data_IF_440689385548
#
_entry.id   IF_440689385548
#
_cell.length_a   1.000
_cell.length_b   1.000
_cell.length_c   1.000
_cell.angle_alpha   90.00
_cell.angle_beta   90.00
_cell.angle_gamma   90.00
#
_symmetry.space_group_name_H-M   'P 1'
#
loop_
_entity.id
_entity.type
_entity.pdbx_description
1 polymer ?
#
# COMPACT_ATOMS: atom_id res chain seq x y z
N UNK A 1 -44.72 -19.75 -10.49
CA UNK A 1 -44.27 -20.82 -9.96
C UNK A 1 -42.18 -19.97 -9.94
N UNK A 2 -41.63 -20.23 -9.28
CA UNK A 2 -40.40 -19.36 -9.34
C UNK A 2 -39.60 -21.05 -9.27
N UNK A 3 -39.02 -20.95 -10.46
CA UNK A 3 -37.82 -22.24 -10.97
C UNK A 3 -37.06 -22.44 -9.64
N UNK A 4 -36.83 -23.90 -8.77
CA UNK A 4 -35.92 -23.51 -7.77
C UNK A 4 -34.61 -24.16 -8.64
N UNK A 5 -34.46 -24.73 -9.74
CA UNK A 5 -33.27 -24.25 -10.35
C UNK A 5 -32.66 -22.63 -10.51
N UNK A 6 -32.91 -22.10 -10.66
CA UNK A 6 -32.73 -20.24 -11.14
C UNK A 6 -32.61 -19.95 -9.35
N UNK A 7 -33.74 -19.96 -8.31
CA UNK A 7 -33.08 -19.60 -7.23
C UNK A 7 -31.88 -20.34 -6.68
N UNK A 8 -31.75 -22.01 -6.74
CA UNK A 8 -29.86 -22.18 -6.46
C UNK A 8 -29.16 -21.93 -7.20
N UNK A 9 -29.23 -21.47 -8.76
CA UNK A 9 -28.17 -20.69 -9.44
C UNK A 9 -27.90 -19.27 -8.88
N UNK A 10 -28.64 -18.39 -8.35
CA UNK A 10 -28.55 -17.13 -7.80
C UNK A 10 -28.09 -17.25 -6.34
N UNK A 11 -28.33 -18.41 -5.02
CA UNK A 11 -27.55 -18.47 -4.64
C UNK A 11 -26.00 -19.08 -4.71
N UNK A 12 -25.82 -19.85 -5.17
CA UNK A 12 -24.23 -20.41 -5.80
C UNK A 12 -23.44 -18.93 -6.32
N UNK A 13 -24.41 -17.91 -7.28
CA UNK A 13 -23.58 -16.68 -7.67
C UNK A 13 -23.33 -15.99 -6.89
N UNK A 14 -24.30 -15.58 -5.68
CA UNK A 14 -24.23 -14.41 -4.55
C UNK A 14 -23.12 -15.20 -3.50
N UNK A 15 -22.83 -16.75 -3.46
CA UNK A 15 -22.06 -16.99 -2.64
C UNK A 15 -20.75 -16.99 -3.20
N UNK A 16 -20.44 -17.07 -4.37
CA UNK A 16 -19.20 -17.00 -5.03
C UNK A 16 -18.70 -15.95 -4.69
N UNK A 17 -19.54 -14.76 -5.34
CA UNK A 17 -19.31 -13.09 -5.41
C UNK A 17 -19.17 -13.08 -4.00
N UNK A 18 -19.88 -13.18 -2.90
CA UNK A 18 -19.16 -13.35 -1.86
C UNK A 18 -18.15 -13.55 -1.18
N UNK A 19 -17.67 -14.70 -1.72
CA UNK A 19 -16.32 -15.12 -1.05
C UNK A 19 -15.21 -14.59 -2.00
N UNK A 20 -15.30 -14.18 -3.04
CA UNK A 20 -13.99 -13.15 -3.92
C UNK A 20 -13.75 -12.56 -3.40
N UNK A 21 -14.93 -11.19 -3.15
CA UNK A 21 -15.12 -10.49 -2.07
C UNK A 21 -14.40 -10.49 -1.08
N UNK A 22 -14.62 -10.66 -0.28
CA UNK A 22 -14.48 -11.50 1.08
C UNK A 22 -12.34 -11.41 0.77
N UNK A 23 -11.84 -12.53 -0.28
CA UNK A 23 -10.61 -12.73 -0.36
C UNK A 23 -9.85 -11.74 -0.89
N UNK A 24 -10.45 -10.90 -1.91
CA UNK A 24 -10.00 -9.11 -2.02
C UNK A 24 -9.86 -8.67 -0.82
N UNK A 25 -10.64 -8.25 -0.10
CA UNK A 25 -10.90 -7.68 1.21
C UNK A 25 -9.78 -7.90 1.50
N UNK A 26 -9.82 -9.08 2.84
CA UNK A 26 -8.55 -9.48 3.68
C UNK A 26 -7.43 -9.92 3.01
N UNK A 27 -7.53 -10.94 1.79
CA UNK A 27 -6.23 -10.94 1.64
C UNK A 27 -5.14 -10.07 1.33
N UNK A 28 -5.52 -8.58 0.47
CA UNK A 28 -5.22 -7.50 -0.16
C UNK A 28 -5.48 -6.27 0.34
N UNK A 29 -6.50 -5.93 0.29
CA UNK A 29 -6.86 -4.64 1.16
C UNK A 29 -6.54 -3.96 2.83
N UNK A 30 -6.67 -5.61 3.88
CA UNK A 30 -5.89 -5.22 4.73
C UNK A 30 -4.57 -5.42 5.16
N UNK A 31 -3.63 -5.94 4.38
CA UNK A 31 -2.64 -6.23 3.65
C UNK A 31 -1.78 -5.38 3.34
N UNK A 32 -2.11 -4.26 2.50
CA UNK A 32 -1.59 -3.47 1.57
C UNK A 32 -1.93 -1.96 1.74
N UNK A 33 -3.18 -2.10 2.34
CA UNK A 33 -3.74 -0.24 2.30
C UNK A 33 -3.14 0.16 3.81
N UNK A 34 -2.18 1.21 3.58
CA UNK A 34 -2.05 1.47 5.13
C UNK A 34 -2.97 2.52 5.75
N UNK A 35 -3.30 2.42 7.02
CA UNK A 35 -3.76 2.88 8.16
C UNK A 35 -3.24 3.73 8.56
N UNK A 36 -1.79 3.84 8.98
CA UNK A 36 -1.14 5.00 9.58
C UNK A 36 0.38 4.58 9.13
N UNK A 37 1.56 5.97 9.40
CA UNK A 37 2.67 5.52 9.02
C UNK A 37 3.30 6.55 9.95
N UNK A 38 4.29 5.66 10.33
CA UNK A 38 4.96 6.60 11.69
C UNK A 38 6.22 6.58 10.84
N UNK A 39 7.15 7.81 11.26
CA UNK A 39 8.90 8.30 10.99
C UNK A 39 9.28 8.35 11.97
N UNK A 40 10.62 7.79 12.47
CA UNK A 40 11.16 8.00 13.48
C UNK A 40 12.82 8.31 13.03
N UNK A 41 13.06 8.83 13.35
CA UNK A 41 14.75 9.45 13.56
C UNK A 41 15.99 9.01 14.69
N UNK A 42 16.18 7.62 14.19
CA UNK A 42 17.38 7.40 15.01
C UNK A 42 18.76 6.87 14.55
N UNK A 43 19.67 7.44 15.73
CA UNK A 43 20.76 7.19 15.24
C UNK A 43 21.06 8.19 13.80
N UNK A 44 20.34 9.42 13.11
CA UNK A 44 20.83 9.72 11.95
C UNK A 44 20.15 8.78 11.04
N UNK A 45 19.25 8.21 11.43
CA UNK A 45 18.27 7.17 10.31
C UNK A 45 17.03 7.71 10.50
N UNK A 46 16.24 7.18 9.58
CA UNK A 46 15.29 7.20 9.24
C UNK A 46 14.59 6.19 9.02
N UNK A 47 13.65 5.85 9.88
CA UNK A 47 12.78 4.29 10.14
C UNK A 47 11.56 5.00 9.56
N UNK A 48 10.98 4.28 8.60
CA UNK A 48 9.85 4.42 8.16
C UNK A 48 9.01 3.10 8.50
N UNK A 49 7.63 3.51 9.76
CA UNK A 49 6.86 1.84 9.76
C UNK A 49 5.45 2.26 9.48
N UNK A 50 5.44 1.50 8.21
CA UNK A 50 4.19 0.87 7.72
C UNK A 50 3.15 0.09 8.39
N UNK A 51 1.82 0.95 8.73
CA UNK A 51 1.06 0.29 9.52
C UNK A 51 -0.27 -0.27 8.46
N UNK A 52 -0.26 -1.30 8.36
CA UNK A 52 -1.66 -1.91 7.74
C UNK A 52 -2.28 -2.73 8.78
N UNK A 53 -3.75 -2.76 8.27
CA UNK A 53 -4.48 -3.74 9.74
C UNK A 53 -4.10 -5.38 9.71
N UNK A 54 -3.21 -5.97 8.65
CA UNK A 54 -2.63 -6.95 9.01
C UNK A 54 -0.87 -7.15 9.03
N UNK A 55 -0.76 -6.17 9.00
CA UNK A 55 0.67 -5.72 8.67
C UNK A 55 2.00 -4.95 9.54
N UNK A 56 2.80 -4.99 10.05
CA UNK A 56 3.60 -3.72 10.84
C UNK A 56 4.80 -3.93 9.83
N UNK A 57 5.41 -2.67 8.65
CA UNK A 57 7.00 -3.40 8.03
C UNK A 57 7.13 -2.00 8.77
N UNK A 58 8.81 -1.98 9.27
CA UNK A 58 9.47 -0.97 9.74
C UNK A 58 10.36 -1.00 8.08
N UNK A 59 10.60 -0.13 8.15
CA UNK A 59 11.72 0.21 6.37
C UNK A 59 12.71 1.45 6.86
N UNK A 60 13.98 0.83 7.03
CA UNK A 60 15.08 1.86 7.04
C UNK A 60 15.19 2.38 5.57
N UNK A 61 15.08 3.70 5.59
CA UNK A 61 15.18 4.64 4.52
C UNK A 61 16.31 4.58 4.13
N UNK A 62 16.77 4.81 3.42
CA UNK A 62 18.51 4.77 2.84
C UNK A 62 18.34 6.28 1.53
N UNK A 63 16.93 6.35 0.65
CA UNK A 63 17.42 7.51 -0.40
C UNK A 63 15.29 7.23 -0.54
N UNK A 64 14.87 8.32 -1.09
CA UNK A 64 13.55 8.72 -1.10
C UNK A 64 13.49 9.45 -2.36
N UNK A 65 12.65 9.58 -3.25
CA UNK A 65 12.14 10.43 -4.41
C UNK A 65 10.62 10.30 -4.47
N UNK A 66 10.17 11.40 -4.97
CA UNK A 66 8.98 11.35 -5.27
C UNK A 66 8.62 11.09 -6.49
N UNK A 67 7.96 10.75 -7.01
CA UNK A 67 7.54 9.86 -8.63
C UNK A 67 6.23 9.77 -9.07
N UNK A 68 5.70 9.46 -9.91
CA UNK A 68 4.76 8.77 -10.28
C UNK A 68 4.77 7.72 -10.48
N UNK A 69 3.36 7.32 -10.29
CA UNK A 69 2.80 5.91 -10.19
C UNK A 69 3.23 4.90 -11.75
N UNK A 70 3.11 6.09 -12.42
CA UNK A 70 3.16 5.33 -13.74
C UNK A 70 4.79 4.63 -14.50
N UNK A 71 5.37 5.88 -13.68
CA UNK A 71 6.81 5.01 -13.71
C UNK A 71 7.39 4.19 -12.66
N UNK A 72 6.65 4.14 -12.00
CA UNK A 72 7.12 2.92 -11.02
C UNK A 72 6.63 1.70 -10.85
N UNK A 73 5.05 1.77 -11.17
CA UNK A 73 4.55 0.93 -10.89
C UNK A 73 3.69 0.38 -12.73
N UNK A 74 4.57 -0.66 -13.50
CA UNK A 74 4.02 -0.42 -15.27
C UNK A 74 3.84 -1.82 -15.17
N UNK A 75 4.54 -3.15 -14.43
CA UNK A 75 4.11 -4.17 -14.99
C UNK A 75 3.72 -5.09 -13.40
N UNK A 76 2.52 -5.70 -13.23
CA UNK A 76 1.73 -6.04 -12.21
C UNK A 76 2.34 -7.47 -12.20
N UNK A 77 3.48 -7.60 -10.79
CA UNK A 77 3.74 -9.12 -10.53
C UNK A 77 3.20 -9.90 -9.48
N UNK A 78 2.06 -9.33 -8.69
CA UNK A 78 1.56 -10.48 -7.99
C UNK A 78 0.95 -9.30 -7.21
N UNK A 79 0.26 -7.78 -7.77
CA UNK A 79 -0.49 -6.88 -7.63
C UNK A 79 -1.84 -6.97 -7.26
N UNK A 80 -3.08 -5.94 -6.76
CA UNK A 80 -4.70 -5.88 -7.34
C UNK A 80 -4.12 -4.58 -7.47
N UNK A 81 -4.79 -3.89 -8.43
CA UNK A 81 -5.33 -2.49 -8.93
C UNK A 81 -7.01 -2.65 -9.08
N UNK A 82 -7.52 -1.15 -8.65
CA UNK A 82 -8.11 -1.10 -8.64
C UNK A 82 -8.71 0.53 -8.33
N UNK A 83 -9.33 0.82 -9.26
CA UNK A 83 -10.12 2.77 -9.16
C UNK A 83 -8.48 3.80 -8.55
N UNK A 84 -7.93 3.89 -7.88
CA UNK A 84 -6.93 4.69 -7.62
C UNK A 84 -5.84 3.08 -6.55
N UNK A 85 -6.21 2.59 -5.91
CA UNK A 85 -5.42 1.50 -5.26
C UNK A 85 -4.78 0.87 -6.16
N UNK A 86 -3.38 0.48 -6.29
CA UNK A 86 -2.36 0.01 -7.02
C UNK A 86 -1.55 -0.57 -5.63
N UNK A 87 -2.24 -1.68 -4.96
CA UNK A 87 -1.17 -2.65 -3.87
C UNK A 87 -0.87 -3.95 -4.41
N UNK A 88 0.54 -4.39 -3.57
CA UNK A 88 1.36 -5.37 -4.12
C UNK A 88 2.00 -5.16 -4.43
N UNK A 89 3.40 -6.44 -5.24
CA UNK A 89 4.28 -6.56 -6.28
C UNK A 89 4.13 -6.01 -7.33
N UNK A 90 5.04 -5.01 -7.80
CA UNK A 90 4.96 -4.34 -9.17
C UNK A 90 6.11 -4.07 -9.63
N UNK A 91 6.88 -4.48 -10.83
CA UNK A 91 7.90 -4.07 -11.27
C UNK A 91 8.17 -2.46 -12.52
N UNK A 92 8.82 -1.58 -12.39
CA UNK A 92 8.86 -0.10 -13.24
C UNK A 92 10.35 -0.36 -13.73
N UNK A 93 10.87 0.94 -14.40
CA UNK A 93 11.57 1.94 -14.28
C UNK A 93 13.13 1.59 -13.27
N UNK A 94 12.13 1.76 -12.30
CA UNK A 94 12.95 1.30 -10.72
C UNK A 94 13.21 0.07 -9.95
N UNK A 95 12.95 -0.98 -10.80
CA UNK A 95 12.67 -2.18 -10.85
C UNK A 95 11.71 -3.12 -10.20
N UNK A 96 12.01 -4.25 -9.06
CA UNK A 96 10.81 -4.51 -8.26
C UNK A 96 10.90 -3.64 -7.05
N UNK A 97 8.98 -3.30 -6.98
CA UNK A 97 8.62 -2.17 -5.79
C UNK A 97 7.19 -2.80 -5.04
N UNK A 98 7.48 -3.08 -4.01
CA UNK A 98 6.28 -3.46 -3.39
C UNK A 98 5.28 -2.06 -3.12
N UNK A 99 3.78 -2.26 -3.64
CA UNK A 99 3.25 -0.82 -3.57
C UNK A 99 2.07 -1.12 -2.21
N UNK A 100 1.71 0.44 -1.72
CA UNK A 100 1.03 0.55 -0.65
C UNK A 100 0.36 1.51 -1.43
N UNK A 101 0.13 1.51 -2.38
CA UNK A 101 -0.59 2.90 -3.54
C UNK A 101 -2.11 3.52 -3.01
N UNK A 102 -2.84 4.02 -2.52
CA UNK A 102 -4.05 4.69 -2.53
C UNK A 102 -4.59 5.88 -3.40
N UNK A 103 -3.46 6.67 -3.79
CA UNK A 103 -3.61 7.57 -4.67
C UNK A 103 -2.41 7.62 -5.66
N UNK A 104 -2.36 8.33 -6.53
CA UNK A 104 -1.70 8.64 -7.73
C UNK A 104 -0.37 8.76 -7.90
N UNK A 105 -0.04 9.56 -6.93
CA UNK A 105 0.99 10.57 -6.96
C UNK A 105 2.03 10.05 -5.26
N UNK A 106 3.18 9.68 -5.30
CA UNK A 106 3.52 9.11 -4.12
C UNK A 106 5.13 9.11 -4.16
N UNK A 107 5.54 8.53 -2.96
CA UNK A 107 7.07 8.37 -2.55
C UNK A 107 7.70 7.14 -2.39
N UNK A 108 8.65 7.07 -3.81
CA UNK A 108 9.69 5.70 -4.06
C UNK A 108 10.41 5.64 -2.66
N UNK A 109 10.48 4.58 -1.96
CA UNK A 109 11.50 4.46 -0.81
C UNK A 109 12.48 3.63 -0.91
N UNK A 110 13.66 3.23 -1.50
CA UNK A 110 14.37 2.62 -1.54
C UNK A 110 15.34 2.10 -0.43
N UNK A 111 14.99 0.84 0.37
CA UNK A 111 15.53 0.70 1.94
C UNK A 111 16.95 0.44 2.21
N UNK A 112 17.59 0.27 3.18
CA UNK A 112 18.97 -0.24 3.08
C UNK A 112 19.20 -1.87 2.54
N UNK A 113 18.63 -2.70 3.03
CA UNK A 113 18.18 -3.82 2.12
C UNK A 113 17.97 -3.62 0.81
N UNK A 114 17.98 -2.85 -0.02
CA UNK A 114 17.80 -2.64 -1.37
C UNK A 114 16.58 -2.91 -1.70
N UNK A 115 15.46 -3.32 -1.22
CA UNK A 115 14.24 -3.28 -1.42
C UNK A 115 13.90 -1.91 -1.54
N UNK A 116 12.90 -2.25 -2.74
CA UNK A 116 12.03 -0.54 -2.91
C UNK A 116 10.11 -0.84 -2.58
N UNK A 117 9.87 0.54 -2.10
CA UNK A 117 8.54 0.56 -1.68
C UNK A 117 8.13 1.48 -2.42
N UNK A 118 6.92 1.80 -2.88
CA UNK A 118 6.12 3.05 -3.10
C UNK A 118 4.71 3.12 -2.53
N UNK A 119 4.58 4.33 -1.46
CA UNK A 119 3.61 4.98 -0.63
C UNK A 119 3.02 6.11 -1.56
N UNK A 120 2.12 5.68 -1.48
CA UNK A 120 0.94 6.96 -2.34
C UNK A 120 -0.18 7.18 -1.62
N UNK A 121 -0.64 8.05 -0.55
CA UNK A 121 -1.64 8.33 -0.31
C UNK A 121 -2.21 10.12 -0.19
N UNK A 122 -3.47 10.34 0.20
CA UNK A 122 -3.67 11.59 0.11
C UNK A 122 -3.37 12.64 0.72
N UNK A 123 -2.92 12.26 2.17
CA UNK A 123 -1.63 13.53 2.60
C UNK A 123 -0.15 12.75 2.65
N UNK A 124 0.56 12.12 1.46
CA UNK A 124 1.62 11.27 1.40
C UNK A 124 3.07 13.22 2.04
N UNK A 125 2.11 14.17 1.56
CA UNK A 125 3.00 15.66 1.76
C UNK A 125 3.48 15.42 3.40
N UNK A 126 2.75 15.18 4.50
CA UNK A 126 3.25 14.81 5.67
C UNK A 126 4.11 13.98 6.32
N UNK A 127 4.07 13.37 5.52
CA UNK A 127 5.54 11.76 5.26
C UNK A 127 6.81 12.71 4.99
N UNK A 128 6.51 13.29 3.79
CA UNK A 128 7.74 13.78 3.22
C UNK A 128 8.18 14.98 4.15
N UNK A 129 7.76 15.90 4.68
CA UNK A 129 8.16 16.96 5.59
C UNK A 129 8.78 16.35 6.73
N UNK A 130 7.55 15.24 7.33
CA UNK A 130 8.68 14.47 8.43
C UNK A 130 9.80 13.80 8.54
N UNK A 131 10.30 13.34 7.15
CA UNK A 131 11.11 12.99 6.75
C UNK A 131 12.53 13.74 6.81
N UNK A 132 12.01 15.17 6.27
CA UNK A 132 12.51 15.63 6.01
C UNK A 132 13.33 16.62 7.60
N UNK A 133 12.80 16.56 8.22
CA UNK A 133 12.54 17.35 9.25
C UNK A 133 12.95 16.44 10.52
N UNK A 134 14.70 16.34 10.65
CA UNK A 134 15.81 16.15 11.87
C UNK A 134 15.21 16.66 13.14
N UNK A 135 14.31 17.38 13.08
CA UNK A 135 13.81 17.73 14.61
C UNK A 135 13.26 16.81 15.38
N UNK A 136 11.82 16.10 14.28
CA UNK A 136 11.48 15.27 14.71
C UNK A 136 11.91 13.42 15.04
N UNK A 137 11.94 13.73 16.55
CA UNK A 137 12.01 12.05 17.10
C UNK A 137 11.07 10.78 16.59
N UNK A 138 9.65 11.43 16.79
CA UNK A 138 8.50 10.35 16.10
C UNK A 138 7.74 11.22 15.47
N UNK A 139 7.01 10.90 14.55
CA UNK A 139 5.77 11.58 13.93
C UNK A 139 4.36 10.08 13.59
N UNK A 140 3.33 9.93 14.06
CA UNK A 140 2.47 9.06 13.49
C UNK A 140 1.62 9.50 12.54
N UNK A 141 1.18 9.16 11.66
CA UNK A 141 0.55 9.91 10.51
C UNK A 141 -0.11 8.73 9.91
N UNK A 142 -1.53 9.45 10.10
CA UNK A 142 -2.90 8.52 9.91
C UNK A 142 -3.09 8.85 8.32
N UNK A 143 -3.61 7.64 7.37
CA UNK A 143 -3.96 7.88 6.52
C UNK A 143 -5.04 7.94 6.04
N UNK A 144 -6.05 7.11 7.09
CA UNK A 144 -7.30 7.01 6.88
C UNK A 144 -7.93 7.42 8.61
N UNK A 145 -8.93 8.43 8.64
CA UNK A 145 -10.26 8.79 9.24
C UNK A 145 -11.51 7.75 8.78
#
# INVERSE_FOLDING_TARGET
MVDNSILLSLFITLGIVGLVLALIKYGFFDAYVPHAVIIRHENNQVILVIKTKRRTVPIRVRDFQVKDYRDVLVWRLGGLEFGRYRIGKYKGKYGEVVSYASSDSGLLIEATDGKRYYLAFDNIHEVIDAILDESIKEKVIEVRK
#
